data_IF_976835932649
#
_entry.id   IF_976835932649
#
_cell.length_a   1.000
_cell.length_b   1.000
_cell.length_c   1.000
_cell.angle_alpha   90.00
_cell.angle_beta   90.00
_cell.angle_gamma   90.00
#
_symmetry.space_group_name_H-M   'P 1'
#
loop_
_entity.id
_entity.type
_entity.pdbx_description
1 polymer ?
#
# COMPACT_ATOMS: atom_id res chain seq x y z
N UNK A 1 -17.56 -19.22 -1.47
CA UNK A 1 -19.01 -18.98 -0.76
C UNK A 1 -20.02 -17.77 -1.74
N UNK A 2 -20.11 -16.77 -1.46
CA UNK A 2 -20.96 -15.59 -1.86
C UNK A 2 -20.91 -15.23 -3.27
N UNK A 3 -19.60 -15.73 -3.72
CA UNK A 3 -19.18 -15.04 -5.29
C UNK A 3 -19.86 -16.28 -6.42
N UNK A 4 -19.97 -17.58 -5.59
CA UNK A 4 -20.85 -19.08 -6.15
C UNK A 4 -22.08 -18.50 -6.11
N UNK A 5 -22.84 -17.86 -4.72
CA UNK A 5 -24.44 -17.79 -4.74
C UNK A 5 -24.88 -16.38 -5.89
N UNK A 6 -23.91 -15.35 -6.27
CA UNK A 6 -23.87 -14.29 -6.64
C UNK A 6 -24.32 -14.66 -8.58
N UNK A 7 -23.16 -15.51 -8.89
CA UNK A 7 -22.68 -16.12 -9.83
C UNK A 7 -24.21 -17.12 -10.63
N UNK A 8 -24.76 -17.73 -9.32
CA UNK A 8 -25.68 -18.87 -9.66
C UNK A 8 -27.25 -18.19 -9.71
N UNK A 9 -27.51 -16.52 -9.22
CA UNK A 9 -28.60 -16.04 -8.58
C UNK A 9 -29.53 -16.15 -7.40
N UNK A 10 -28.30 -16.81 -6.57
CA UNK A 10 -29.11 -17.40 -5.58
C UNK A 10 -28.84 -16.11 -4.76
N UNK A 11 -28.03 -14.90 -4.59
CA UNK A 11 -27.87 -13.88 -3.86
C UNK A 11 -28.20 -12.19 -4.87
N UNK A 12 -28.89 -11.45 -4.83
CA UNK A 12 -28.91 -10.27 -5.55
C UNK A 12 -27.87 -9.33 -5.31
N UNK A 13 -27.15 -9.13 -3.94
CA UNK A 13 -26.49 -7.93 -3.67
C UNK A 13 -25.31 -8.97 -2.80
N UNK A 14 -24.08 -8.52 -3.37
CA UNK A 14 -23.07 -8.40 -2.42
C UNK A 14 -22.13 -7.06 -2.09
N UNK A 15 -22.16 -6.73 -1.20
CA UNK A 15 -21.74 -5.57 -0.16
C UNK A 15 -19.87 -5.56 0.44
N UNK A 16 -19.45 -6.76 0.33
CA UNK A 16 -18.36 -7.00 1.35
C UNK A 16 -17.29 -7.31 0.32
N UNK A 17 -16.13 -6.44 0.95
CA UNK A 17 -14.83 -6.27 0.31
C UNK A 17 -14.45 -8.15 -0.41
N UNK A 18 -14.45 -8.22 -1.32
CA UNK A 18 -14.17 -9.28 -2.03
C UNK A 18 -12.42 -9.81 -2.57
N UNK A 19 -11.68 -10.43 -2.50
CA UNK A 19 -10.18 -10.71 -3.35
C UNK A 19 -10.32 -10.53 -4.80
N UNK A 20 -9.52 -9.49 -5.01
CA UNK A 20 -9.16 -8.74 -6.17
C UNK A 20 -9.90 -9.75 -7.42
N UNK A 21 -8.92 -10.62 -7.35
CA UNK A 21 -9.06 -11.61 -8.15
C UNK A 21 -10.84 -12.32 -9.02
N UNK A 22 -11.52 -12.05 -7.48
CA UNK A 22 -12.81 -12.87 -7.37
C UNK A 22 -14.17 -11.73 -8.12
N UNK A 23 -12.97 -10.56 -7.43
CA UNK A 23 -13.93 -8.83 -8.53
C UNK A 23 -13.73 -9.27 -9.81
N UNK A 24 -12.91 -9.41 -10.05
CA UNK A 24 -12.45 -9.24 -11.74
C UNK A 24 -13.30 -10.69 -12.32
N UNK A 25 -12.95 -11.75 -11.66
CA UNK A 25 -13.58 -12.78 -12.25
C UNK A 25 -15.16 -12.98 -12.70
N UNK A 26 -16.00 -12.12 -11.41
CA UNK A 26 -17.43 -11.64 -11.30
C UNK A 26 -17.78 -10.53 -12.57
N UNK A 27 -16.85 -9.62 -13.26
CA UNK A 27 -16.72 -9.51 -13.81
C UNK A 27 -17.13 -10.18 -14.85
N UNK A 28 -16.82 -11.06 -15.54
CA UNK A 28 -16.89 -11.46 -16.56
C UNK A 28 -18.04 -12.76 -16.73
N UNK A 29 -19.18 -12.41 -15.73
CA UNK A 29 -19.87 -12.98 -15.78
C UNK A 29 -21.10 -12.43 -16.23
N UNK A 30 -22.00 -13.66 -16.80
CA UNK A 30 -22.68 -12.83 -17.49
C UNK A 30 -24.07 -12.07 -16.47
N UNK A 31 -24.94 -11.28 -16.73
CA UNK A 31 -26.11 -10.78 -15.57
C UNK A 31 -25.60 -10.00 -14.21
N UNK A 32 -24.23 -10.15 -14.27
CA UNK A 32 -23.47 -9.86 -13.14
C UNK A 32 -23.28 -8.76 -13.43
N UNK A 33 -23.29 -7.38 -12.44
CA UNK A 33 -23.07 -6.09 -12.31
C UNK A 33 -21.64 -6.16 -11.32
N UNK A 34 -20.00 -6.02 -11.69
CA UNK A 34 -19.56 -6.03 -10.31
C UNK A 34 -18.47 -4.67 -10.60
N UNK A 35 -18.66 -3.68 -10.00
CA UNK A 35 -18.53 -2.05 -9.67
C UNK A 35 -17.55 -1.98 -8.63
N UNK A 36 -16.42 -1.36 -8.59
CA UNK A 36 -15.53 -1.12 -7.51
C UNK A 36 -15.32 0.36 -7.53
N UNK A 37 -15.51 0.62 -6.42
CA UNK A 37 -15.63 2.25 -5.90
C UNK A 37 -14.55 2.43 -5.13
N UNK A 38 -13.94 3.70 -5.00
CA UNK A 38 -12.95 4.81 -4.37
C UNK A 38 -13.33 4.80 -2.48
N UNK A 39 -12.51 3.81 -2.05
CA UNK A 39 -12.98 3.46 -0.70
C UNK A 39 -11.74 4.77 0.63
N UNK A 40 -12.28 4.74 1.73
CA UNK A 40 -11.35 5.35 2.65
C UNK A 40 -10.50 4.37 3.42
N UNK A 41 -10.52 3.32 3.09
CA UNK A 41 -9.40 2.29 3.69
C UNK A 41 -8.04 2.64 2.90
N UNK A 42 -7.01 2.36 3.82
CA UNK A 42 -5.65 2.44 3.42
C UNK A 42 -4.99 0.78 3.95
N UNK A 43 -4.16 0.33 3.46
CA UNK A 43 -3.09 -0.34 3.89
C UNK A 43 -1.53 0.75 4.37
N UNK A 44 -1.48 0.41 5.68
CA UNK A 44 0.42 0.98 6.25
C UNK A 44 1.04 -0.28 6.95
N UNK A 45 1.72 0.59 6.87
CA UNK A 45 2.87 -0.19 7.91
C UNK A 45 3.30 0.81 9.07
N UNK A 46 3.33 0.07 10.07
CA UNK A 46 3.38 0.36 11.87
C UNK A 46 4.74 0.60 11.81
N UNK A 47 4.89 1.45 12.32
CA UNK A 47 6.40 1.08 12.93
C UNK A 47 6.43 1.37 14.57
N UNK A 48 7.39 0.86 15.49
CA UNK A 48 7.45 0.77 17.18
C UNK A 48 8.66 1.78 17.26
N UNK A 49 8.32 2.97 16.93
CA UNK A 49 9.41 3.95 17.42
C UNK A 49 10.11 4.25 18.37
N UNK A 50 9.77 3.73 19.50
CA UNK A 50 10.72 3.46 20.32
C UNK A 50 11.72 2.49 20.38
N UNK A 51 11.93 1.49 19.64
CA UNK A 51 13.40 0.73 19.42
C UNK A 51 13.99 1.18 18.56
N UNK A 52 15.18 1.27 18.51
CA UNK A 52 16.46 0.98 16.79
C UNK A 52 15.88 0.23 16.47
N UNK A 53 16.20 0.16 14.67
CA UNK A 53 16.11 1.81 14.64
C UNK A 53 15.38 2.26 13.98
N UNK A 54 13.92 1.80 14.58
CA UNK A 54 12.76 2.51 14.19
C UNK A 54 12.48 3.28 14.62
N UNK A 55 13.13 4.05 16.01
CA UNK A 55 12.97 5.64 16.54
C UNK A 55 13.68 6.44 15.62
N UNK A 56 14.83 6.44 14.99
CA UNK A 56 15.08 7.25 14.23
C UNK A 56 14.34 7.60 12.51
N UNK A 57 13.85 9.06 12.78
CA UNK A 57 13.14 9.24 11.32
C UNK A 57 13.60 9.09 10.08
N UNK A 58 15.39 9.32 10.38
CA UNK A 58 15.60 9.29 8.48
C UNK A 58 15.64 7.67 8.37
N UNK A 59 15.78 6.63 9.11
CA UNK A 59 15.52 5.11 8.96
C UNK A 59 14.49 5.03 8.43
N UNK A 60 13.38 5.24 9.24
CA UNK A 60 11.75 5.37 8.47
C UNK A 60 12.00 6.25 7.54
N UNK A 61 12.22 7.51 7.27
CA UNK A 61 12.32 7.78 5.64
C UNK A 61 12.98 7.19 4.60
N UNK A 62 13.90 6.66 4.80
CA UNK A 62 14.60 5.51 3.83
C UNK A 62 13.73 4.41 3.81
N UNK A 63 12.93 3.50 5.02
CA UNK A 63 12.80 2.40 4.52
C UNK A 63 11.18 3.05 3.81
N UNK A 64 10.67 4.03 3.99
CA UNK A 64 9.31 4.47 2.66
C UNK A 64 9.86 4.50 1.52
N UNK A 65 11.10 5.10 1.16
CA UNK A 65 11.36 4.82 -0.53
C UNK A 65 11.92 3.40 -0.99
N UNK A 66 12.15 2.49 -0.06
CA UNK A 66 12.68 0.94 -0.49
C UNK A 66 11.06 0.01 -0.57
N UNK A 67 10.16 1.02 -0.76
CA UNK A 67 8.67 -0.24 -0.43
C UNK A 67 8.45 0.10 -1.70
N UNK A 68 8.35 -1.10 -2.28
CA UNK A 68 8.00 -1.60 -3.85
C UNK A 68 6.22 -1.40 -4.02
N UNK A 69 5.69 0.18 -3.96
CA UNK A 69 4.18 0.01 -3.97
C UNK A 69 3.28 -0.36 -5.29
N UNK A 70 3.77 0.46 -6.03
CA UNK A 70 3.46 -0.42 -6.99
C UNK A 70 3.29 -1.40 -7.40
N UNK A 71 4.56 -2.42 -7.30
CA UNK A 71 4.42 -3.65 -7.69
C UNK A 71 3.49 -4.58 -6.36
N UNK A 72 3.65 -3.79 -5.09
CA UNK A 72 2.88 -4.50 -4.16
C UNK A 72 1.31 -4.30 -4.65
N UNK A 73 1.05 -3.10 -5.22
CA UNK A 73 -0.52 -2.44 -5.77
C UNK A 73 -0.86 -3.72 -7.11
N UNK A 74 0.03 -4.51 -7.82
CA UNK A 74 0.22 -5.03 -8.84
C UNK A 74 0.08 -6.51 -8.41
N UNK A 75 0.71 -7.30 -7.80
CA UNK A 75 0.79 -8.38 -7.15
C UNK A 75 -0.15 -8.57 -6.52
N UNK A 76 -0.46 -8.23 -5.64
CA UNK A 76 -1.53 -8.58 -4.29
C UNK A 76 -2.93 -8.13 -4.63
N UNK A 77 -2.85 -6.86 -5.26
CA UNK A 77 -4.26 -6.23 -5.49
C UNK A 77 -4.77 -6.35 -6.76
N UNK A 78 -4.28 -6.61 -7.61
CA UNK A 78 -4.41 -6.50 -9.28
C UNK A 78 -4.88 -5.34 -9.67
N UNK A 79 -3.86 -4.26 -9.28
CA UNK A 79 -4.32 -2.53 -9.91
C UNK A 79 -5.08 -2.10 -9.05
N UNK A 80 -5.92 -2.91 -8.05
CA UNK A 80 -7.05 -2.13 -7.62
C UNK A 80 -6.79 -1.43 -6.66
N UNK A 81 -5.44 -0.30 -5.98
CA UNK A 81 -5.46 0.56 -5.24
C UNK A 81 -4.64 1.58 -5.61
N UNK A 82 -4.41 2.29 -5.44
CA UNK A 82 -4.04 4.03 -5.54
C UNK A 82 -2.36 3.92 -4.74
N UNK A 83 -1.07 4.36 -4.69
CA UNK A 83 -0.12 3.91 -3.94
C UNK A 83 -0.68 5.61 -3.19
N UNK A 84 -0.20 5.00 -1.37
CA UNK A 84 -0.79 6.15 -0.98
C UNK A 84 0.55 6.76 -0.44
N UNK A 85 0.13 8.23 0.12
CA UNK A 85 1.29 8.99 1.10
C UNK A 85 0.61 9.54 2.02
N UNK A 86 -0.60 9.13 2.59
CA UNK A 86 -1.10 9.51 3.84
C UNK A 86 -2.05 8.56 4.25
N UNK A 87 -2.75 8.93 5.38
CA UNK A 87 -3.60 7.89 6.62
C UNK A 87 -5.10 8.52 5.70
N UNK A 88 -5.17 9.60 5.11
CA UNK A 88 -6.22 9.89 4.28
C UNK A 88 -6.31 9.70 2.87
N UNK A 89 -7.26 8.75 2.80
CA UNK A 89 -7.26 7.98 1.72
C UNK A 89 -7.95 9.30 0.20
N UNK A 90 -7.47 9.34 -0.91
CA UNK A 90 -7.81 10.21 -2.04
C UNK A 90 -9.32 10.44 -2.12
N UNK A 91 -10.41 8.99 -2.00
CA UNK A 91 -11.52 9.16 -1.75
C UNK A 91 -12.28 10.20 -0.72
N UNK A 92 -11.52 10.98 0.10
CA UNK A 92 -11.94 12.05 1.41
C UNK A 92 -11.77 12.95 0.77
N UNK A 93 -11.80 13.49 -0.29
CA UNK A 93 -11.32 14.57 -1.05
C UNK A 93 -11.58 16.36 -0.07
N UNK A 94 -12.08 16.12 0.82
CA UNK A 94 -12.11 17.30 1.74
C UNK A 94 -10.87 17.34 2.94
N UNK A 95 -10.71 16.24 3.35
CA UNK A 95 -9.40 16.26 3.90
C UNK A 95 -8.36 15.85 3.78
N UNK A 96 -8.10 15.09 2.38
CA UNK A 96 -6.70 14.61 1.61
C UNK A 96 -5.99 15.60 1.01
N UNK A 97 -5.00 15.87 1.40
CA UNK A 97 -3.68 16.93 1.08
C UNK A 97 -3.04 15.96 -0.14
N UNK A 98 -3.15 16.39 -1.52
CA UNK A 98 -2.63 15.67 -2.62
C UNK A 98 -1.52 16.54 -2.48
N UNK A 99 -0.59 17.55 -1.75
CA UNK A 99 0.59 17.33 -1.35
C UNK A 99 1.51 16.80 -1.07
N UNK A 100 0.62 15.97 -0.16
CA UNK A 100 1.77 15.03 0.71
C UNK A 100 2.14 14.02 0.00
N UNK A 101 3.88 14.22 0.23
CA UNK A 101 4.68 13.30 -0.42
C UNK A 101 4.45 11.51 -0.17
N UNK A 102 4.18 10.95 -1.51
CA UNK A 102 4.20 9.60 -1.54
C UNK A 102 5.08 8.60 -1.17
N UNK A 103 6.36 9.08 -1.23
CA UNK A 103 7.33 8.58 -0.92
C UNK A 103 7.44 7.32 -1.95
N UNK A 104 7.87 7.96 -3.43
CA UNK A 104 8.21 6.84 -4.51
C UNK A 104 9.41 5.86 -4.34
N UNK A 105 9.06 4.97 -4.79
CA UNK A 105 10.46 3.80 -4.34
C UNK A 105 11.39 4.92 -5.38
N UNK A 106 12.65 4.57 -4.51
CA UNK A 106 13.73 5.32 -5.17
C UNK A 106 14.72 4.74 -4.04
N UNK A 107 15.58 3.58 -4.66
CA UNK A 107 16.71 2.85 -3.26
C UNK A 107 17.77 3.70 -3.51
N UNK A 108 18.07 4.70 -4.54
CA UNK A 108 19.45 5.86 -4.25
C UNK A 108 19.36 6.67 -3.42
N UNK A 109 18.43 7.16 -3.11
CA UNK A 109 17.75 8.32 -2.40
C UNK A 109 17.50 7.38 -0.85
N UNK A 110 17.04 6.38 -0.99
CA UNK A 110 16.93 5.58 0.53
C UNK A 110 18.50 5.30 0.78
N UNK A 111 19.16 5.18 0.08
CA UNK A 111 21.00 4.69 0.42
C UNK A 111 21.79 6.21 0.99
N UNK A 112 21.18 7.29 0.41
CA UNK A 112 21.37 9.04 0.58
C UNK A 112 20.79 8.84 1.80
N UNK A 113 20.03 9.02 2.19
CA UNK A 113 19.42 9.39 3.40
C UNK A 113 19.71 8.88 4.72
N UNK A 114 20.03 7.45 4.42
CA UNK A 114 20.74 6.60 5.46
C UNK A 114 22.69 7.16 5.74
N UNK A 115 23.31 7.35 4.81
CA UNK A 115 24.25 7.58 4.51
C UNK A 115 24.31 9.19 5.04
N UNK A 116 23.58 9.95 4.55
CA UNK A 116 23.11 11.33 5.60
C UNK A 116 23.18 11.52 6.86
N UNK A 117 22.65 10.33 7.26
CA UNK A 117 21.94 10.29 9.12
C UNK A 117 22.98 9.64 10.01
N UNK A 118 24.36 9.20 8.91
CA UNK A 118 25.45 8.38 9.61
C UNK A 118 25.60 7.27 9.91
N UNK A 119 24.40 6.26 9.14
CA UNK A 119 24.48 5.00 8.69
C UNK A 119 25.69 4.92 8.07
N UNK A 120 26.68 3.63 8.04
CA UNK A 120 27.35 2.93 6.96
C UNK A 120 27.07 1.44 7.01
N UNK A 121 27.91 1.02 5.80
CA UNK A 121 27.46 -0.33 4.98
C UNK A 121 29.02 -0.94 5.41
N UNK A 122 29.29 -2.04 5.86
CA UNK A 122 30.22 -2.83 6.37
C UNK A 122 29.66 -4.36 5.89
N UNK A 123 30.42 -4.94 5.14
CA UNK A 123 30.22 -6.48 4.81
C UNK A 123 28.86 -6.98 4.60
N UNK A 124 28.20 -6.31 3.61
CA UNK A 124 26.67 -6.10 3.80
C UNK A 124 25.73 -6.01 4.73
N UNK A 125 26.42 -5.71 5.72
CA UNK A 125 25.12 -5.47 6.59
C UNK A 125 25.52 -3.67 6.78
N UNK A 126 24.16 -2.87 7.49
CA UNK A 126 24.22 -1.62 7.60
C UNK A 126 24.25 -1.67 8.96
N UNK A 127 24.90 -0.75 9.59
CA UNK A 127 25.62 -0.14 10.92
C UNK A 127 24.93 1.40 11.21
N UNK A 128 24.67 1.44 12.82
CA UNK A 128 24.30 2.67 13.41
C UNK A 128 25.32 3.76 12.83
N UNK A 129 24.84 5.11 12.65
CA UNK A 129 25.72 6.08 13.50
C UNK A 129 26.18 5.53 14.81
N UNK A 130 27.28 6.22 14.74
CA UNK A 130 28.66 6.09 15.84
C UNK A 130 27.90 6.95 17.34
#
# INVERSE_FOLDING_TARGET
>A
MMAAAIEKGECDRNRYILKPSLFLDLQKVPNVVAKGYPNHGFYSLGYHTRRPPLNDPAFRKALAHVIPKELIIEAVLSGLADPGGSVIAPANKFWHNPAVNPYPEDINKAKKILADAGYTWKSGKLHYPG
#
